data_IF_227331081045
#
_entry.id   IF_227331081045
#
_cell.length_a   1.000
_cell.length_b   1.000
_cell.length_c   1.000
_cell.angle_alpha   90.00
_cell.angle_beta   90.00
_cell.angle_gamma   90.00
#
_symmetry.space_group_name_H-M   'P 1'
#
loop_
_entity.id
_entity.type
_entity.pdbx_description
1 polymer ?
#
# COMPACT_ATOMS: atom_id res chain seq x y z
N UNK A 1 -7.75 7.18 -15.24
CA UNK A 1 -6.81 7.03 -14.37
C UNK A 1 -6.54 5.98 -13.74
N UNK A 2 -6.13 4.47 -14.32
CA UNK A 2 -5.87 3.10 -13.70
C UNK A 2 -4.14 3.38 -13.03
N UNK A 3 -4.31 2.50 -12.04
CA UNK A 3 -3.09 2.34 -11.12
C UNK A 3 -2.19 1.54 -11.91
N UNK A 4 -0.83 1.68 -12.73
CA UNK A 4 0.11 1.02 -12.88
C UNK A 4 1.06 0.31 -12.47
N UNK A 5 1.27 1.19 -10.99
CA UNK A 5 2.50 0.51 -9.82
C UNK A 5 2.81 1.37 -8.97
N UNK A 6 3.68 0.76 -8.15
CA UNK A 6 4.47 1.75 -7.18
C UNK A 6 5.91 1.63 -7.14
N UNK A 7 6.78 2.77 -6.85
CA UNK A 7 7.77 2.47 -6.19
C UNK A 7 7.64 3.04 -4.57
N UNK A 8 8.75 2.58 -3.74
CA UNK A 8 8.91 2.68 -2.05
C UNK A 8 10.52 3.91 -2.01
N UNK A 9 10.03 4.91 -2.00
CA UNK A 9 11.44 5.47 -1.15
C UNK A 9 11.49 5.79 0.15
N UNK A 10 12.85 5.70 0.42
CA UNK A 10 13.39 6.54 1.61
C UNK A 10 14.20 7.12 1.88
N UNK A 11 13.97 8.06 2.52
CA UNK A 11 15.16 9.14 2.95
C UNK A 11 15.75 9.13 4.61
N UNK A 12 16.93 9.29 4.86
CA UNK A 12 17.35 9.76 6.30
C UNK A 12 17.11 10.92 6.69
N UNK A 13 16.31 10.66 7.85
CA UNK A 13 15.70 11.85 8.70
C UNK A 13 16.28 12.24 10.14
N UNK A 14 17.71 11.93 9.98
CA UNK A 14 18.84 11.87 11.08
C UNK A 14 18.52 10.39 12.05
N UNK A 15 17.22 10.46 13.01
CA UNK A 15 17.58 9.28 14.09
C UNK A 15 16.42 8.57 13.60
N UNK A 16 15.54 8.50 12.54
CA UNK A 16 14.73 7.65 11.42
C UNK A 16 14.56 7.78 10.21
N UNK A 17 13.99 6.76 9.22
CA UNK A 17 13.49 7.30 8.18
C UNK A 17 12.73 7.25 7.77
N UNK A 18 12.47 8.40 7.22
CA UNK A 18 11.01 8.30 6.83
C UNK A 18 10.88 7.56 5.19
N UNK A 19 9.92 6.93 5.31
CA UNK A 19 9.33 6.15 4.02
C UNK A 19 8.21 6.75 2.94
N UNK A 20 7.96 6.70 1.79
CA UNK A 20 7.19 7.33 1.17
C UNK A 20 6.69 6.18 0.03
N UNK A 21 5.44 6.36 -0.26
CA UNK A 21 4.82 5.26 -0.85
C UNK A 21 4.81 6.33 -2.69
N UNK A 22 5.17 6.46 -3.54
CA UNK A 22 4.72 6.25 -4.87
C UNK A 22 3.72 6.03 -5.74
N UNK A 23 2.45 6.30 -6.30
CA UNK A 23 1.55 5.66 -6.71
C UNK A 23 1.74 6.32 -8.20
N UNK A 24 1.88 5.74 -9.04
CA UNK A 24 1.70 6.18 -10.79
C UNK A 24 0.53 5.18 -11.40
N UNK A 25 0.17 6.74 -12.51
CA UNK A 25 -0.96 6.05 -12.88
C UNK A 25 -1.13 5.91 -14.44
N UNK A 26 -2.09 5.57 -15.77
CA UNK A 26 -1.12 5.29 -16.81
C UNK A 26 -1.92 6.76 -17.61
N UNK A 27 -1.73 7.47 -16.72
CA UNK A 27 -2.17 9.16 -17.01
C UNK A 27 -1.09 10.19 -16.63
N UNK A 28 0.39 10.09 -16.28
CA UNK A 28 1.29 9.91 -15.93
C UNK A 28 1.27 11.14 -14.78
N UNK A 29 0.12 10.92 -13.87
CA UNK A 29 -0.13 11.15 -12.70
C UNK A 29 0.30 10.70 -11.49
N UNK A 30 1.12 10.97 -11.21
CA UNK A 30 2.00 10.73 -9.73
C UNK A 30 1.31 10.82 -8.14
N UNK A 31 1.05 9.70 -7.52
CA UNK A 31 0.40 10.04 -5.99
C UNK A 31 1.51 10.07 -5.24
N UNK A 32 1.68 10.88 -3.87
CA UNK A 32 2.71 10.21 -2.80
C UNK A 32 2.09 10.24 -1.56
N UNK A 33 2.02 9.67 -0.79
CA UNK A 33 2.14 9.56 0.44
C UNK A 33 3.59 8.94 1.42
N UNK A 34 3.31 9.31 3.12
CA UNK A 34 4.24 9.20 3.64
C UNK A 34 3.85 7.78 4.86
N UNK A 35 4.23 7.23 5.01
CA UNK A 35 4.44 6.06 5.93
C UNK A 35 5.63 5.65 7.01
N UNK A 36 5.46 5.25 8.11
CA UNK A 36 6.47 4.65 8.61
C UNK A 36 6.64 3.17 8.97
N UNK A 37 7.75 2.82 8.84
CA UNK A 37 8.39 1.44 9.22
C UNK A 37 9.26 1.23 10.46
N UNK A 38 10.09 2.28 11.24
CA UNK A 38 10.60 2.24 12.23
C UNK A 38 10.09 2.72 13.79
N UNK A 39 8.64 2.81 13.47
CA UNK A 39 7.51 2.61 14.93
C UNK A 39 7.60 1.46 14.79
N UNK A 40 7.95 0.07 14.98
CA UNK A 40 7.12 -1.12 15.47
C UNK A 40 6.45 -1.65 13.87
N UNK A 41 6.73 -1.47 12.50
CA UNK A 41 6.69 -1.80 11.60
C UNK A 41 7.26 -2.32 10.56
N UNK A 42 8.20 -2.94 11.07
CA UNK A 42 9.53 -3.79 9.72
C UNK A 42 8.90 -3.91 9.21
N UNK A 43 9.09 -3.83 8.02
CA UNK A 43 8.53 -4.65 6.46
C UNK A 43 7.15 -4.11 5.75
N UNK A 44 6.72 -2.99 6.40
CA UNK A 44 5.46 -2.48 5.73
C UNK A 44 5.54 -1.96 4.16
N UNK A 45 7.03 -1.69 3.85
CA UNK A 45 7.31 -2.03 2.02
C UNK A 45 6.80 -2.94 1.59
N UNK A 46 7.34 -4.13 1.82
CA UNK A 46 6.96 -5.50 1.30
C UNK A 46 5.75 -5.46 1.65
N UNK A 47 4.86 -5.50 2.41
CA UNK A 47 3.39 -5.47 2.07
C UNK A 47 2.59 -4.64 1.45
N UNK A 48 3.38 -3.36 1.69
CA UNK A 48 2.52 -2.53 0.51
C UNK A 48 2.74 -2.46 -0.56
N UNK A 49 3.77 -2.98 -1.16
CA UNK A 49 4.46 -3.54 -2.84
C UNK A 49 2.98 -4.35 -3.01
N UNK A 50 3.08 -5.71 -2.08
CA UNK A 50 2.32 -6.95 -2.16
C UNK A 50 0.98 -6.26 -2.30
N UNK A 51 0.04 -5.53 -1.56
CA UNK A 51 -0.98 -5.00 -1.80
C UNK A 51 -1.34 -3.98 -3.12
N UNK A 52 -0.56 -3.34 -3.86
CA UNK A 52 -0.48 -2.61 -4.74
C UNK A 52 -0.45 -3.63 -5.92
N UNK A 53 -0.11 -4.77 -5.62
CA UNK A 53 -0.22 -5.60 -7.08
C UNK A 53 -1.52 -6.00 -6.90
N UNK A 54 -1.74 -6.30 -6.10
CA UNK A 54 -4.02 -6.33 -6.06
C UNK A 54 -5.03 -5.46 -6.69
N UNK A 55 -4.17 -4.44 -6.73
CA UNK A 55 -4.95 -3.46 -7.12
C UNK A 55 -4.80 -2.37 -8.66
N UNK A 56 -3.30 -3.15 -9.19
CA UNK A 56 -2.91 -2.65 -10.09
C UNK A 56 -4.42 -2.46 -11.43
N UNK A 57 -4.62 -1.76 -12.59
CA UNK A 57 -5.68 -1.73 -13.27
C UNK A 57 -6.52 -0.94 -12.77
N UNK A 58 -6.62 -0.87 -11.33
CA UNK A 58 -8.18 0.06 -10.72
C UNK A 58 -7.87 0.90 -10.93
N UNK A 59 -9.70 1.88 -11.26
CA UNK A 59 -9.43 3.47 -10.81
C UNK A 59 -9.28 4.35 -9.40
N UNK A 60 -7.80 4.78 -9.87
CA UNK A 60 -7.35 5.35 -8.71
C UNK A 60 -8.05 6.36 -8.22
N UNK A 61 -9.16 6.98 -8.63
CA UNK A 61 -10.18 8.22 -7.74
C UNK A 61 -11.37 7.07 -7.70
N UNK A 62 -11.01 5.63 -7.63
CA UNK A 62 -12.14 4.76 -6.85
C UNK A 62 -11.37 4.18 -5.19
N UNK A 63 -10.98 5.17 -3.89
CA UNK A 63 -10.01 5.16 -3.17
C UNK A 63 -11.20 4.33 -2.35
N UNK A 64 -12.11 4.27 -2.33
CA UNK A 64 -13.05 3.20 -0.94
C UNK A 64 -13.74 2.17 -1.90
N UNK A 65 -13.29 2.14 -3.22
CA UNK A 65 -13.64 0.80 -3.51
C UNK A 65 -12.32 -0.21 -3.41
N UNK A 66 -10.85 0.55 -4.06
CA UNK A 66 -10.02 0.01 -3.35
C UNK A 66 -9.85 -0.67 -1.64
N UNK A 67 -9.80 0.35 -1.07
CA UNK A 67 -9.70 0.59 0.70
C UNK A 67 -10.43 -1.21 0.66
N UNK A 68 -11.96 -1.64 0.44
CA UNK A 68 -13.12 -2.33 0.50
C UNK A 68 -12.13 -3.61 -0.06
N UNK A 69 -11.97 -3.27 -1.00
CA UNK A 69 -10.76 -4.54 -1.97
C UNK A 69 -9.39 -5.35 -1.17
N UNK A 70 -8.94 -4.00 -0.45
CA UNK A 70 -7.83 -5.11 0.12
C UNK A 70 -8.15 -5.07 1.49
N UNK A 71 -9.09 -4.45 2.26
CA UNK A 71 -9.19 -4.60 3.73
C UNK A 71 -10.15 -5.95 3.08
N UNK A 72 -11.09 -6.50 2.62
CA UNK A 72 -11.33 -7.69 2.34
C UNK A 72 -10.45 -8.78 1.97
N UNK A 73 -9.30 -8.87 1.68
CA UNK A 73 -7.86 -9.47 1.19
C UNK A 73 -7.26 -9.67 2.56
N UNK A 74 -6.95 -9.03 3.29
CA UNK A 74 -6.09 -8.74 4.61
C UNK A 74 -6.78 -8.89 5.84
N UNK A 75 -8.33 -9.26 5.74
CA UNK A 75 -8.82 -9.33 7.16
C UNK A 75 -9.01 -11.21 7.35
N UNK A 76 -8.53 -11.51 8.27
CA UNK A 76 -8.73 -13.04 8.65
C UNK A 76 -10.37 -13.55 8.61
N UNK A 77 -10.28 -14.51 7.94
CA UNK A 77 -11.82 -15.02 7.86
C UNK A 77 -12.78 -15.78 9.05
N UNK A 78 -13.94 -14.95 9.45
CA UNK A 78 -14.29 -15.11 10.27
C UNK A 78 -15.05 -16.76 11.20
N UNK A 79 -14.80 -17.54 11.94
CA UNK A 79 -15.30 -18.54 11.86
C UNK A 79 -14.38 -19.84 11.15
N UNK A 80 -13.49 -19.31 10.79
CA UNK A 80 -12.19 -20.68 10.64
C UNK A 80 -12.07 -21.17 11.43
N UNK A 81 -10.74 -22.30 10.50
CA UNK A 81 -10.02 -23.25 11.18
C UNK A 81 -9.10 -22.61 11.77
N UNK A 82 -8.55 -21.29 10.84
CA UNK A 82 -7.50 -20.65 11.14
C UNK A 82 -7.94 -19.59 12.55
N UNK A 83 -9.18 -19.11 12.82
CA UNK A 83 -9.02 -18.74 13.91
C UNK A 83 -9.15 -19.55 15.45
N UNK A 84 -8.76 -20.64 15.78
CA UNK A 84 -8.30 -21.42 16.66
C UNK A 84 -6.63 -21.78 16.83
#
# INVERSE_FOLDING_TARGET
MRITGCEILHCNAGWRDFSFLKLMTDENITGISEYNECYGSPGLSGIIRRLVERIKEMDALAHEHIHQCLYAATRQAPGGVNQQ
#
